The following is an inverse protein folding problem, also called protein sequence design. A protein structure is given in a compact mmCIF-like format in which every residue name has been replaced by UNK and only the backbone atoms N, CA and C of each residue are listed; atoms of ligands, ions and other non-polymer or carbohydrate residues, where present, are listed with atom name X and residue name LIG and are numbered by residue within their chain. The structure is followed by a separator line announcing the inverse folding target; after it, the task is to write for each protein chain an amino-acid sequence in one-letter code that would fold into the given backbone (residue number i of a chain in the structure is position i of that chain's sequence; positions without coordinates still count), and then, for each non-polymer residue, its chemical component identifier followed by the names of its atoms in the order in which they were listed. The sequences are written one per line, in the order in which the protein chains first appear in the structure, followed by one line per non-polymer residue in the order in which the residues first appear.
data_IF_523490813748
#
_entry.id   IF_523490813748
#
_cell.length_a   1.000
_cell.length_b   1.000
_cell.length_c   1.000
_cell.angle_alpha   90.00
_cell.angle_beta   90.00
_cell.angle_gamma   90.00
#
_symmetry.space_group_name_H-M   'P 1'
#
loop_
_entity.id
_entity.type
_entity.pdbx_description
1 polymer ?
#
# COMPACT_ATOMS: atom_id res chain seq x y z
N UNK A 1 -21.39 -13.93 6.54
CA UNK A 1 -20.34 -15.18 6.80
C UNK A 1 -19.52 -15.14 5.31
N UNK A 2 -18.20 -14.83 5.41
CA UNK A 2 -17.58 -15.06 4.33
C UNK A 2 -16.74 -15.60 3.72
N UNK A 3 -17.06 -16.56 2.54
CA UNK A 3 -16.35 -17.72 2.09
C UNK A 3 -14.92 -17.46 1.75
N UNK A 4 -14.02 -18.39 2.47
CA UNK A 4 -12.62 -18.20 2.34
C UNK A 4 -12.01 -18.78 1.04
N UNK A 5 -12.61 -18.28 0.03
CA UNK A 5 -12.24 -18.85 -1.47
C UNK A 5 -10.30 -19.32 -1.35
N UNK A 6 -10.13 -20.87 -1.36
CA UNK A 6 -8.73 -20.86 -1.50
C UNK A 6 -7.82 -20.33 -2.73
N UNK A 7 -6.78 -19.43 -2.66
CA UNK A 7 -6.18 -19.09 -3.56
C UNK A 7 -5.98 -19.77 -5.26
N UNK A 8 -6.05 -19.97 -6.11
CA UNK A 8 -5.99 -20.62 -7.27
C UNK A 8 -4.65 -20.95 -7.70
N UNK A 9 -4.56 -22.05 -7.71
CA UNK A 9 -3.05 -23.01 -8.03
C UNK A 9 -2.19 -21.69 -8.90
N UNK A 10 -0.75 -21.87 -8.72
CA UNK A 10 0.21 -20.77 -8.77
C UNK A 10 0.45 -21.39 -10.42
N UNK A 11 0.10 -21.82 -11.27
CA UNK A 11 -0.28 -22.24 -12.34
C UNK A 11 -1.41 -22.41 -12.78
N UNK A 12 -2.14 -21.98 -13.89
CA UNK A 12 -2.97 -22.29 -14.88
C UNK A 12 -2.79 -23.55 -15.95
N UNK A 13 -3.30 -24.75 -15.60
CA UNK A 13 -3.16 -26.07 -15.76
C UNK A 13 -2.92 -25.50 -17.79
N UNK A 14 -3.33 -24.30 -18.54
CA UNK A 14 -3.29 -24.32 -20.10
C UNK A 14 -1.69 -24.49 -20.26
N UNK A 15 -1.70 -25.48 -21.75
CA UNK A 15 -0.35 -24.77 -22.09
C UNK A 15 -0.63 -23.70 -22.89
N UNK A 16 0.60 -22.32 -22.16
CA UNK A 16 0.28 -21.00 -22.61
C UNK A 16 1.15 -21.19 -23.87
N UNK A 17 2.28 -21.80 -24.29
CA UNK A 17 3.26 -21.85 -25.33
C UNK A 17 2.58 -22.20 -26.69
N UNK A 18 1.21 -23.15 -26.64
CA UNK A 18 0.48 -23.89 -27.83
C UNK A 18 -0.49 -22.54 -27.77
N UNK A 19 -1.22 -21.47 -26.95
CA UNK A 19 -1.62 -20.54 -27.40
C UNK A 19 -1.12 -19.80 -27.89
N UNK A 20 0.02 -19.07 -27.57
CA UNK A 20 0.70 -18.24 -27.95
C UNK A 20 0.71 -18.18 -29.41
N UNK A 21 1.70 -19.47 -29.72
CA UNK A 21 1.63 -20.02 -31.20
C UNK A 21 0.84 -20.12 -32.04
N UNK A 22 -0.24 -19.90 -31.62
CA UNK A 22 -2.01 -20.00 -32.60
C UNK A 22 -1.50 -18.29 -33.14
N UNK A 23 -1.74 -18.06 -34.02
CA UNK A 23 -2.32 -17.33 -35.41
C UNK A 23 -3.32 -17.53 -35.90
N UNK A 24 -4.05 -16.29 -35.02
CA UNK A 24 -5.39 -15.97 -34.83
C UNK A 24 -6.17 -15.95 -36.80
N UNK A 25 -7.21 -16.63 -37.21
CA UNK A 25 -7.57 -16.38 -38.67
C UNK A 25 -8.78 -15.82 -38.92
N UNK A 26 -9.44 -14.82 -39.72
CA UNK A 26 -10.21 -14.23 -40.05
C UNK A 26 -11.56 -15.49 -39.85
N UNK A 27 -11.87 -16.71 -40.51
CA UNK A 27 -13.09 -17.30 -40.33
C UNK A 27 -13.18 -18.37 -39.07
N UNK A 28 -12.40 -18.30 -38.14
CA UNK A 28 -12.32 -18.41 -36.71
C UNK A 28 -13.20 -16.95 -35.65
N UNK A 29 -13.41 -15.92 -36.65
CA UNK A 29 -14.11 -14.57 -36.40
C UNK A 29 -15.38 -15.09 -36.77
N UNK A 30 -15.70 -15.92 -37.60
CA UNK A 30 -16.86 -15.92 -38.16
C UNK A 30 -18.33 -17.14 -37.28
N UNK A 31 -17.45 -17.45 -36.37
CA UNK A 31 -18.49 -18.74 -35.68
C UNK A 31 -18.24 -17.99 -33.91
N UNK A 32 -18.12 -16.95 -34.01
CA UNK A 32 -18.53 -16.12 -32.41
C UNK A 32 -19.83 -15.56 -32.82
N UNK A 33 -20.73 -15.84 -31.45
CA UNK A 33 -21.72 -14.91 -31.21
C UNK A 33 -21.56 -13.45 -31.60
N UNK A 34 -22.57 -12.95 -31.76
CA UNK A 34 -22.91 -11.41 -31.91
C UNK A 34 -22.45 -10.89 -30.36
N UNK A 35 -22.26 -9.90 -30.05
CA UNK A 35 -22.29 -8.94 -29.10
C UNK A 35 -23.40 -8.52 -28.42
N UNK A 36 -24.88 -8.79 -27.71
CA UNK A 36 -25.78 -7.94 -27.78
C UNK A 36 -26.19 -7.29 -26.91
N UNK A 37 -26.74 -5.88 -26.95
CA UNK A 37 -27.08 -5.00 -25.69
C UNK A 37 -27.54 -5.51 -24.05
N UNK A 38 -28.13 -6.84 -24.12
CA UNK A 38 -28.31 -7.31 -23.40
C UNK A 38 -27.18 -8.24 -22.76
N UNK A 39 -26.12 -8.12 -23.27
CA UNK A 39 -25.07 -9.19 -22.95
C UNK A 39 -24.35 -7.89 -22.35
N UNK A 40 -24.16 -6.55 -23.19
CA UNK A 40 -23.35 -5.52 -21.98
C UNK A 40 -24.04 -5.11 -20.83
N UNK A 41 -25.33 -5.02 -21.29
CA UNK A 41 -26.05 -4.18 -19.93
C UNK A 41 -26.15 -5.57 -18.73
N UNK A 42 -25.64 -6.36 -18.61
CA UNK A 42 -25.05 -7.87 -17.34
C UNK A 42 -24.26 -7.34 -17.35
N UNK A 43 -22.95 -6.84 -17.89
CA UNK A 43 -21.54 -6.94 -17.67
C UNK A 43 -21.25 -5.81 -16.60
N UNK A 44 -20.25 -6.89 -15.64
CA UNK A 44 -19.29 -5.87 -14.28
C UNK A 44 -18.18 -5.48 -14.86
N UNK A 45 -18.06 -4.57 -14.83
CA UNK A 45 -16.53 -3.61 -15.25
C UNK A 45 -15.97 -3.91 -13.43
N UNK A 46 -15.13 -4.92 -13.28
CA UNK A 46 -13.62 -5.72 -13.06
C UNK A 46 -12.68 -4.72 -13.26
N UNK A 47 -12.42 -3.22 -12.71
CA UNK A 47 -11.25 -3.09 -13.18
C UNK A 47 -10.09 -3.65 -12.67
N UNK A 48 -10.12 -4.41 -12.12
CA UNK A 48 -8.66 -5.24 -11.61
C UNK A 48 -7.83 -4.30 -10.80
N UNK A 49 -6.81 -5.43 -10.19
CA UNK A 49 -5.77 -4.60 -9.71
C UNK A 49 -5.96 -4.85 -7.92
N UNK A 50 -4.92 -4.30 -7.33
CA UNK A 50 -4.58 -5.06 -6.11
C UNK A 50 -5.74 -4.79 -5.56
N UNK A 51 -6.10 -5.56 -4.12
CA UNK A 51 -6.91 -4.57 -3.09
C UNK A 51 -6.17 -3.40 -2.47
N UNK A 52 -6.31 -2.62 -2.53
CA UNK A 52 -6.10 -0.94 -1.71
C UNK A 52 -5.98 -1.68 -0.22
N UNK A 53 -4.62 -1.03 0.14
CA UNK A 53 -4.13 -1.59 1.82
C UNK A 53 -5.03 -0.53 2.19
N UNK A 54 -5.50 -0.77 3.35
CA UNK A 54 -6.30 0.24 4.65
C UNK A 54 -4.98 1.28 4.92
N UNK A 55 -4.40 0.82 4.92
CA UNK A 55 -3.54 1.77 5.52
C UNK A 55 -1.67 1.89 4.70
N UNK A 56 -1.57 2.59 3.60
CA UNK A 56 -0.92 3.08 3.02
C UNK A 56 0.01 3.28 3.38
N UNK A 57 1.70 3.05 3.05
CA UNK A 57 2.80 4.17 3.56
C UNK A 57 2.06 5.53 2.31
N UNK A 58 2.76 7.14 3.42
CA UNK A 58 2.47 8.29 2.92
C UNK A 58 3.83 8.60 2.31
N UNK A 59 3.84 8.99 1.05
CA UNK A 59 5.14 9.24 -0.01
C UNK A 59 5.23 11.14 0.68
N UNK A 60 6.19 11.26 1.54
CA UNK A 60 6.44 12.81 2.25
C UNK A 60 7.89 12.76 1.48
N UNK A 61 8.38 13.99 1.58
CA UNK A 61 9.47 14.82 0.87
C UNK A 61 10.36 15.10 2.54
N UNK A 62 10.98 14.78 3.04
CA UNK A 62 11.45 14.61 4.11
C UNK A 62 13.18 14.89 3.72
N UNK A 63 13.89 16.39 4.48
CA UNK A 63 15.28 16.63 4.03
C UNK A 63 15.88 16.39 5.20
N UNK A 64 17.30 15.16 4.78
CA UNK A 64 18.22 14.65 6.17
C UNK A 64 19.55 14.97 5.77
N UNK A 65 20.59 15.07 6.39
CA UNK A 65 22.03 15.54 6.45
C UNK A 65 22.45 14.20 5.33
N UNK A 66 23.15 14.43 4.46
CA UNK A 66 23.93 13.95 3.46
C UNK A 66 24.55 12.08 4.46
N UNK A 67 25.48 12.73 5.17
CA UNK A 67 25.59 11.87 6.05
C UNK A 67 25.16 10.53 6.30
N UNK A 68 23.97 10.76 6.89
CA UNK A 68 23.04 10.33 7.43
C UNK A 68 22.39 9.27 6.16
N UNK A 69 21.81 9.76 5.50
CA UNK A 69 21.79 9.14 3.76
C UNK A 69 22.90 8.30 3.27
N UNK A 70 23.59 8.47 3.59
CA UNK A 70 25.30 7.17 3.36
C UNK A 70 24.87 6.32 3.98
N UNK A 71 25.47 6.55 5.44
CA UNK A 71 25.47 5.57 6.55
C UNK A 71 23.91 4.42 6.09
N UNK A 72 23.23 5.01 5.85
CA UNK A 72 21.75 4.25 5.61
C UNK A 72 22.04 3.34 3.93
N UNK A 73 22.76 4.10 3.02
CA UNK A 73 23.02 3.02 1.75
C UNK A 73 24.39 2.07 2.33
N UNK A 74 24.88 2.44 2.99
CA UNK A 74 25.78 1.06 2.66
C UNK A 74 25.37 0.16 3.63
N UNK A 75 24.44 0.20 4.28
CA UNK A 75 23.92 -1.20 5.04
C UNK A 75 22.85 -1.90 3.84
N UNK A 76 22.97 -1.53 2.29
CA UNK A 76 22.46 -2.40 1.67
C UNK A 76 21.10 -2.34 0.71
N UNK A 77 20.89 -3.31 -0.21
CA UNK A 77 19.48 -2.75 -0.55
C UNK A 77 18.08 -2.70 0.94
N UNK A 78 17.10 -2.05 0.71
CA UNK A 78 16.13 -2.24 1.48
C UNK A 78 16.58 -1.12 2.63
N UNK A 79 17.42 -0.31 3.11
CA UNK A 79 17.68 0.84 3.39
C UNK A 79 16.80 1.68 3.81
N UNK A 80 16.09 1.95 2.98
CA UNK A 80 14.62 2.83 3.45
C UNK A 80 13.27 2.35 4.25
N UNK A 81 13.19 0.83 3.91
CA UNK A 81 12.56 -0.14 4.92
C UNK A 81 12.66 0.06 6.08
N UNK A 82 14.36 -0.26 6.62
CA UNK A 82 14.64 -0.31 7.80
C UNK A 82 14.99 0.64 8.46
N UNK A 83 15.21 2.04 7.53
CA UNK A 83 14.91 3.39 8.67
C UNK A 83 14.03 3.51 8.92
N UNK A 84 12.45 3.39 8.19
CA UNK A 84 11.08 3.53 8.12
C UNK A 84 10.79 2.60 9.93
N UNK A 85 11.45 1.60 9.74
CA UNK A 85 11.03 0.77 11.24
C UNK A 85 11.59 1.14 11.76
N UNK A 86 12.94 1.62 11.89
CA UNK A 86 13.56 2.19 13.39
C UNK A 86 12.57 3.53 13.76
N UNK A 87 12.44 4.22 12.71
CA UNK A 87 11.64 5.50 12.42
C UNK A 87 10.30 5.06 13.77
N UNK A 88 9.63 4.14 12.97
CA UNK A 88 8.15 3.78 13.82
C UNK A 88 8.63 2.97 15.07
N UNK A 89 9.72 2.89 16.12
CA UNK A 89 10.03 2.46 17.34
C UNK A 89 10.62 3.56 18.08
N UNK A 90 10.89 4.48 17.51
CA UNK A 90 11.49 5.58 18.31
C UNK A 90 10.49 6.30 19.03
N UNK A 91 11.02 6.81 20.24
CA UNK A 91 10.10 7.75 20.64
C UNK A 91 9.82 9.05 20.39
N UNK A 92 8.65 9.42 19.96
CA UNK A 92 8.58 10.86 19.88
C UNK A 92 8.52 11.75 20.47
N UNK A 93 9.06 13.17 20.12
CA UNK A 93 9.34 14.12 20.65
C UNK A 93 8.11 14.32 22.24
N UNK A 94 7.95 14.55 23.46
CA UNK A 94 7.13 14.82 24.17
C UNK A 94 6.84 16.07 23.97
N UNK A 95 5.36 16.09 23.89
CA UNK A 95 4.55 17.08 23.65
C UNK A 95 5.05 18.38 24.50
N UNK A 96 5.75 19.89 24.39
CA UNK A 96 6.05 20.70 24.90
C UNK A 96 4.79 20.89 26.37
N UNK A 97 5.27 20.86 27.76
CA UNK A 97 4.01 21.14 28.56
C UNK A 97 3.90 22.23 28.65
N UNK A 98 2.58 22.85 29.09
CA UNK A 98 2.12 23.40 29.16
C UNK A 98 2.95 24.31 29.93
N UNK A 99 3.38 25.76 30.61
CA UNK A 99 3.57 26.35 31.50
C UNK A 99 2.93 25.63 32.88
N UNK A 100 3.72 25.35 33.86
CA UNK A 100 3.53 25.22 35.01
C UNK A 100 2.83 26.48 36.15
N UNK A 101 1.66 26.63 36.20
CA UNK A 101 1.09 27.47 36.72
C UNK A 101 1.72 27.40 38.27
N UNK A 102 2.64 27.94 38.49
CA UNK A 102 2.90 28.40 39.87
C UNK A 102 1.51 29.22 40.24
N UNK A 103 0.56 28.21 40.99
CA UNK A 103 -0.17 29.00 42.03
C UNK A 103 1.11 29.63 43.19
N UNK A 104 0.87 31.21 43.50
CA UNK A 104 1.48 31.61 44.53
C UNK A 104 0.82 31.01 45.57
N UNK A 105 1.61 30.73 46.55
CA UNK A 105 1.54 29.73 47.87
C UNK A 105 1.03 30.93 48.73
N UNK A 106 -0.17 31.36 49.20
CA UNK A 106 -0.71 32.31 49.81
C UNK A 106 -0.21 32.34 51.24
N UNK A 107 0.91 32.96 51.73
CA UNK A 107 1.79 33.19 52.60
C UNK A 107 1.19 34.27 53.02
N UNK A 108 -0.20 33.80 54.35
CA UNK A 108 -0.74 34.31 55.39
C UNK A 108 0.13 35.06 56.25
N UNK A 109 0.31 36.40 56.20
CA UNK A 109 1.18 37.48 56.95
C UNK A 109 0.41 38.18 57.57
N UNK A 110 0.07 38.07 59.39
CA UNK A 110 -0.76 39.27 60.26
C UNK A 110 -2.24 39.37 60.30
N UNK A 111 -2.39 39.29 61.43
CA UNK A 111 -2.60 40.03 62.49
C UNK A 111 -2.90 39.41 63.83
#
# INVERSE_FOLDING_TARGET
MTVKKRASRRSSGSDLARVDAHRIRREEYQELPDLTDEMLARAVVNRGGRPRSDRPRELISLRLPAEVIQRWRETGPGWQTRMAERLARGPLPRAPQPPSRSVPSSRSSVR
#
